data_IF_808341056797
#
_entry.id   IF_808341056797
#
_cell.length_a   1.000
_cell.length_b   1.000
_cell.length_c   1.000
_cell.angle_alpha   90.00
_cell.angle_beta   90.00
_cell.angle_gamma   90.00
#
_symmetry.space_group_name_H-M   'P 1'
#
loop_
_entity.id
_entity.type
_entity.pdbx_description
1 polymer ?
#
# COMPACT_ATOMS: atom_id res chain seq x y z
N UNK A 1 -19.87 12.14 -0.73
CA UNK A 1 -18.31 10.97 -0.82
C UNK A 1 -18.51 10.25 -1.83
N UNK A 2 -18.04 10.28 -3.13
CA UNK A 2 -18.09 9.40 -4.33
C UNK A 2 -16.99 8.33 -4.50
N UNK A 3 -16.52 7.45 -3.58
CA UNK A 3 -14.84 7.08 -3.62
C UNK A 3 -14.92 6.48 -5.42
N UNK A 4 -14.34 5.77 -5.92
CA UNK A 4 -13.78 5.05 -6.77
C UNK A 4 -14.41 3.57 -6.85
N UNK A 5 -15.06 2.95 -7.44
CA UNK A 5 -15.21 1.81 -7.33
C UNK A 5 -14.52 0.23 -7.42
N UNK A 6 -13.94 -0.54 -7.49
CA UNK A 6 -13.53 -1.50 -8.12
C UNK A 6 -14.91 -2.24 -8.90
N UNK A 7 -14.53 -2.17 -10.13
CA UNK A 7 -15.42 -2.41 -11.59
C UNK A 7 -15.36 -3.75 -11.71
N UNK A 8 -16.41 -4.34 -12.09
CA UNK A 8 -16.53 -6.32 -12.21
C UNK A 8 -15.71 -6.40 -13.96
N UNK A 9 -13.98 -6.25 -13.99
CA UNK A 9 -13.39 -6.47 -14.84
C UNK A 9 -11.76 -6.96 -14.42
N UNK A 10 -11.33 -7.71 -15.69
CA UNK A 10 -9.97 -8.55 -15.42
C UNK A 10 -8.73 -7.12 -15.23
N UNK A 11 -8.56 -6.13 -16.13
CA UNK A 11 -7.92 -5.15 -15.89
C UNK A 11 -7.62 -4.59 -14.86
N UNK A 12 -8.59 -4.53 -14.05
CA UNK A 12 -8.39 -3.89 -12.38
C UNK A 12 -7.49 -4.77 -11.54
N UNK A 13 -7.92 -5.87 -11.75
CA UNK A 13 -7.40 -7.04 -10.89
C UNK A 13 -5.92 -7.19 -11.69
N UNK A 14 -5.27 -6.79 -12.49
CA UNK A 14 -3.92 -6.94 -12.88
C UNK A 14 -3.14 -6.02 -12.17
N UNK A 15 -3.80 -4.88 -11.67
CA UNK A 15 -2.93 -3.94 -10.70
C UNK A 15 -2.90 -4.31 -9.41
N UNK A 16 -3.74 -5.01 -9.12
CA UNK A 16 -3.84 -6.03 -7.41
C UNK A 16 -3.09 -6.89 -7.53
N UNK A 17 -3.10 -7.98 -8.66
CA UNK A 17 -2.47 -8.88 -8.81
C UNK A 17 -0.77 -8.55 -8.77
N UNK A 18 -0.29 -7.47 -9.35
CA UNK A 18 1.04 -7.11 -9.92
C UNK A 18 1.41 -6.34 -8.15
N UNK A 19 0.40 -5.91 -7.55
CA UNK A 19 0.84 -5.53 -5.88
C UNK A 19 1.08 -6.77 -5.05
N UNK A 20 0.23 -7.55 -5.44
CA UNK A 20 -0.04 -8.74 -4.25
C UNK A 20 1.40 -9.18 -4.64
N UNK A 21 1.59 -9.34 -5.81
CA UNK A 21 3.10 -10.19 -6.38
C UNK A 21 3.99 -9.83 -5.99
N UNK A 22 4.32 -7.99 -6.01
CA UNK A 22 5.69 -7.42 -5.51
C UNK A 22 5.62 -8.12 -3.89
N UNK A 23 4.31 -7.74 -3.22
CA UNK A 23 4.19 -7.17 -1.67
C UNK A 23 4.76 -9.19 -1.04
N UNK A 24 4.54 -10.22 -2.01
CA UNK A 24 4.72 -11.63 -1.34
C UNK A 24 6.07 -11.94 -1.97
N UNK A 25 6.76 -11.54 -3.27
CA UNK A 25 8.11 -11.78 -3.67
C UNK A 25 8.95 -11.21 -3.17
N UNK A 26 8.77 -10.12 -2.17
CA UNK A 26 9.64 -9.41 -1.55
C UNK A 26 10.04 -9.78 -0.39
N UNK A 27 8.80 -10.68 0.10
CA UNK A 27 9.39 -10.98 1.48
C UNK A 27 10.23 -12.85 1.50
N UNK A 28 10.02 -13.14 0.10
CA UNK A 28 10.62 -14.62 0.00
C UNK A 28 12.04 -14.88 0.81
N UNK A 29 12.77 -13.42 0.01
CA UNK A 29 14.58 -13.67 0.55
C UNK A 29 14.79 -12.16 1.12
N UNK A 30 15.66 -12.09 2.00
CA UNK A 30 16.64 -10.76 1.93
C UNK A 30 17.08 -10.57 1.45
N UNK A 31 17.54 -11.52 0.21
CA UNK A 31 18.76 -10.72 -0.41
C UNK A 31 17.81 -10.06 -1.69
N UNK A 32 18.18 -8.44 -1.79
CA UNK A 32 17.45 -7.90 -2.71
C UNK A 32 18.03 -8.49 -4.16
N UNK A 33 18.77 -8.92 -4.59
CA UNK A 33 19.64 -9.36 -5.88
C UNK A 33 18.73 -10.39 -6.44
N UNK A 34 18.69 -11.82 -5.40
CA UNK A 34 17.83 -12.77 -5.66
C UNK A 34 16.26 -12.10 -5.74
N UNK A 35 15.49 -10.92 -5.16
CA UNK A 35 14.16 -10.87 -5.21
C UNK A 35 14.18 -10.02 -6.74
N UNK A 36 15.13 -9.30 -7.17
CA UNK A 36 15.51 -8.49 -8.06
C UNK A 36 15.23 -9.45 -9.70
N UNK A 37 16.01 -10.54 -9.53
CA UNK A 37 16.14 -11.91 -10.29
C UNK A 37 14.92 -12.25 -10.66
N UNK A 38 14.36 -12.87 -9.43
CA UNK A 38 13.05 -13.27 -9.49
C UNK A 38 11.95 -12.69 -9.66
N UNK A 39 11.96 -10.78 -9.39
CA UNK A 39 10.51 -9.93 -10.42
C UNK A 39 10.97 -9.95 -11.68
N UNK A 40 12.55 -9.94 -11.78
CA UNK A 40 12.58 -9.60 -13.40
C UNK A 40 12.20 -10.88 -14.41
N UNK A 41 12.67 -12.12 -14.01
CA UNK A 41 12.35 -13.75 -14.40
C UNK A 41 10.74 -13.75 -14.25
N UNK A 42 9.84 -13.25 -13.16
CA UNK A 42 8.15 -13.44 -13.48
C UNK A 42 7.55 -12.44 -14.43
N UNK A 43 7.89 -11.01 -14.74
CA UNK A 43 7.61 -10.11 -15.33
C UNK A 43 8.11 -10.17 -16.31
N UNK A 44 9.25 -11.15 -17.08
CA UNK A 44 9.93 -10.84 -18.41
C UNK A 44 10.78 -9.56 -18.93
N UNK A 45 10.77 -9.21 -17.47
CA UNK A 45 11.10 -7.82 -18.12
C UNK A 45 12.44 -7.54 -17.03
N UNK A 46 13.57 -7.46 -18.12
CA UNK A 46 15.23 -7.30 -17.64
C UNK A 46 15.48 -5.72 -17.48
N UNK A 47 14.61 -4.88 -17.77
CA UNK A 47 14.59 -3.24 -17.33
C UNK A 47 14.29 -2.85 -16.02
N UNK A 48 13.67 -3.97 -15.13
CA UNK A 48 12.70 -3.70 -13.85
C UNK A 48 13.93 -3.61 -13.16
N UNK A 49 13.75 -2.50 -11.82
CA UNK A 49 14.71 -1.63 -11.51
C UNK A 49 13.82 -1.86 -10.23
N UNK A 50 14.50 -2.55 -9.16
CA UNK A 50 13.97 -2.78 -7.56
C UNK A 50 14.99 -1.87 -6.51
N UNK A 51 14.45 -1.16 -6.00
CA UNK A 51 15.20 -0.54 -4.70
C UNK A 51 14.41 -1.25 -3.56
N UNK A 52 15.45 -1.16 -2.46
CA UNK A 52 14.92 -1.30 -0.88
C UNK A 52 14.68 -0.36 -0.29
N UNK A 53 13.84 -0.01 1.27
CA UNK A 53 13.75 0.68 1.58
C UNK A 53 14.12 -0.12 3.13
N UNK A 54 14.66 0.71 4.05
CA UNK A 54 14.55 0.71 5.37
C UNK A 54 14.42 1.57 6.70
N UNK A 55 14.13 1.39 7.42
CA UNK A 55 13.82 2.73 8.36
C UNK A 55 14.76 3.09 9.29
N UNK A 56 15.82 2.10 8.89
CA UNK A 56 17.65 2.64 9.67
C UNK A 56 17.66 1.86 11.20
N UNK A 57 16.65 1.62 11.50
CA UNK A 57 16.85 1.26 13.21
C UNK A 57 15.89 -0.58 13.16
N UNK A 58 15.39 -1.12 11.94
CA UNK A 58 15.22 -2.25 11.77
C UNK A 58 15.77 -3.03 10.85
N UNK A 59 16.58 -4.05 10.96
CA UNK A 59 17.47 -5.11 10.57
C UNK A 59 16.98 -5.45 8.88
N UNK A 60 15.58 -5.58 8.84
CA UNK A 60 14.64 -5.89 7.57
C UNK A 60 14.13 -4.44 6.82
N UNK A 61 14.57 -5.17 5.80
CA UNK A 61 13.44 -4.33 4.33
C UNK A 61 11.90 -4.13 5.01
N UNK A 62 11.45 -2.78 4.77
CA UNK A 62 10.43 -2.63 5.18
C UNK A 62 9.51 -2.10 3.49
N UNK A 63 10.00 -1.87 2.48
CA UNK A 63 9.30 -1.25 1.26
C UNK A 63 10.58 -1.92 0.56
N UNK A 64 9.69 -1.91 -0.87
CA UNK A 64 10.21 -1.75 -2.21
C UNK A 64 10.05 -0.56 -2.83
N UNK A 65 10.44 -0.50 -3.92
CA UNK A 65 10.22 0.22 -4.82
C UNK A 65 10.29 0.08 -6.12
N UNK A 66 9.45 -0.60 -7.07
CA UNK A 66 9.46 -1.50 -8.11
C UNK A 66 9.19 -0.35 -9.26
N UNK A 67 9.82 -0.17 -10.50
CA UNK A 67 9.50 0.66 -11.69
C UNK A 67 10.54 -0.06 -12.86
N UNK A 68 9.62 0.05 -14.10
CA UNK A 68 9.61 0.28 -15.33
C UNK A 68 9.64 1.01 -16.11
N UNK A 69 9.72 0.95 -17.59
CA UNK A 69 9.35 2.59 -18.15
C UNK A 69 8.04 3.20 -17.95
N UNK A 70 6.80 2.91 -17.31
CA UNK A 70 5.80 3.51 -17.44
C UNK A 70 5.10 3.30 -16.02
N UNK A 71 5.40 1.82 -14.67
CA UNK A 71 4.87 1.83 -13.97
C UNK A 71 5.71 2.27 -12.36
N UNK A 72 5.75 2.76 -11.69
CA UNK A 72 5.93 3.00 -10.28
C UNK A 72 5.19 2.25 -9.24
N UNK A 73 5.82 1.13 -8.52
CA UNK A 73 5.14 0.23 -7.37
C UNK A 73 5.80 1.06 -6.20
N UNK A 74 5.15 1.56 -5.45
CA UNK A 74 5.79 1.56 -3.94
C UNK A 74 5.20 0.68 -2.62
N UNK A 75 5.73 -0.21 -2.65
CA UNK A 75 5.25 -1.73 -1.58
C UNK A 75 5.71 -1.87 -0.27
N UNK A 76 4.97 -1.47 0.63
CA UNK A 76 5.15 -1.48 2.29
C UNK A 76 4.75 -2.97 2.84
N UNK A 77 6.02 -3.55 3.30
CA UNK A 77 6.04 -4.89 3.65
C UNK A 77 5.29 -5.29 4.67
N UNK A 78 4.82 -5.93 5.14
CA UNK A 78 4.02 -6.79 6.60
C UNK A 78 4.87 -6.73 7.30
N UNK A 79 4.93 -6.78 8.60
CA UNK A 79 5.82 -7.25 9.82
C UNK A 79 6.27 -8.97 9.66
N UNK A 80 7.56 -8.97 10.29
CA UNK A 80 7.95 -9.91 10.75
C UNK A 80 7.28 -10.55 11.78
N UNK A 81 7.10 -12.13 12.12
CA UNK A 81 7.01 -12.56 13.59
C UNK A 81 6.84 -11.90 14.97
N UNK A 82 7.90 -11.63 15.11
CA UNK A 82 8.57 -10.83 16.20
C UNK A 82 7.73 -9.59 16.41
N UNK A 83 6.83 -8.90 15.36
CA UNK A 83 6.52 -7.71 15.58
C UNK A 83 5.04 -7.68 15.38
N UNK A 84 4.43 -8.44 15.58
CA UNK A 84 3.10 -8.68 15.15
C UNK A 84 2.12 -7.66 16.87
N UNK A 85 3.12 -8.28 17.75
CA UNK A 85 2.49 -6.91 18.65
C UNK A 85 2.91 -5.67 19.02
N UNK A 86 3.50 -5.14 18.06
CA UNK A 86 3.74 -3.61 17.79
C UNK A 86 2.42 -2.93 17.47
N UNK A 87 1.87 -3.70 16.39
CA UNK A 87 0.03 -2.86 16.59
C UNK A 87 -1.02 -2.58 17.67
N UNK A 88 0.05 -3.03 19.03
CA UNK A 88 -0.47 -2.59 20.42
C UNK A 88 0.09 -1.23 20.65
N UNK A 89 0.98 -1.30 19.87
CA UNK A 89 1.92 0.23 20.30
C UNK A 89 1.10 1.75 19.84
N UNK A 90 0.37 1.54 20.05
CA UNK A 90 -0.46 3.25 19.48
C UNK A 90 -0.39 4.78 19.78
N UNK A 91 0.63 4.56 21.18
CA UNK A 91 0.93 5.53 21.47
C UNK A 91 2.23 6.44 21.95
N UNK A 92 2.62 7.38 21.36
CA UNK A 92 3.75 7.39 21.36
C UNK A 92 4.89 7.32 22.40
N UNK A 93 6.08 7.40 22.72
CA UNK A 93 6.97 6.91 23.60
C UNK A 93 7.52 8.35 24.56
N UNK A 94 6.37 8.75 25.57
CA UNK A 94 6.68 10.13 26.44
C UNK A 94 7.97 9.73 26.97
N UNK A 95 7.59 11.24 27.88
CA UNK A 95 8.73 11.59 29.19
C UNK A 95 8.94 10.59 30.19
N UNK A 96 9.88 10.04 30.42
CA UNK A 96 10.47 8.57 31.45
C UNK A 96 8.92 7.49 30.99
N UNK A 97 9.28 7.31 29.75
CA UNK A 97 8.25 6.42 29.59
C UNK A 97 6.65 5.90 29.55
N UNK A 98 5.84 7.37 29.77
CA UNK A 98 4.95 7.27 30.06
C UNK A 98 4.21 7.46 28.65
N UNK A 99 3.49 6.87 27.67
CA UNK A 99 2.84 6.80 26.69
C UNK A 99 1.93 7.92 26.52
N UNK A 100 1.82 8.70 25.51
CA UNK A 100 0.69 9.78 25.04
C UNK A 100 0.33 9.41 23.78
N UNK A 101 -1.21 9.85 23.86
CA UNK A 101 -1.60 9.52 22.24
C UNK A 101 -1.11 11.15 21.34
N UNK A 102 -0.67 10.24 19.93
CA UNK A 102 0.33 11.32 18.46
C UNK A 102 -1.15 11.30 17.50
N UNK A 103 -0.77 12.44 17.50
CA UNK A 103 -2.15 13.68 16.49
C UNK A 103 -1.29 13.77 15.24
N UNK A 104 -1.84 13.83 14.07
CA UNK A 104 -1.64 14.26 13.05
C UNK A 104 -2.67 15.60 12.07
N UNK A 105 -2.68 16.95 11.85
CA UNK A 105 -3.24 17.10 11.52
C UNK A 105 -5.08 17.23 12.70
N UNK A 106 -4.55 17.03 13.83
CA UNK A 106 -5.96 17.29 15.17
C UNK A 106 -6.15 15.46 15.06
N UNK A 107 -6.43 15.08 14.83
CA UNK A 107 -6.46 13.40 14.02
C UNK A 107 -5.61 12.23 14.75
N UNK A 108 -6.20 11.56 15.50
CA UNK A 108 -5.35 10.28 16.40
C UNK A 108 -4.93 9.74 15.77
N UNK A 109 -3.59 9.08 15.44
CA UNK A 109 -3.07 8.17 14.34
C UNK A 109 -1.97 7.11 15.57
N UNK A 110 -1.74 6.23 15.00
CA UNK A 110 -0.55 5.42 14.99
C UNK A 110 0.48 5.44 14.75
N UNK A 111 1.24 5.64 16.57
CA UNK A 111 2.58 6.22 16.66
C UNK A 111 3.94 5.43 16.05
N UNK A 112 3.17 4.28 16.11
CA UNK A 112 4.73 2.75 15.19
C UNK A 112 4.41 3.28 13.83
N UNK A 113 3.35 3.21 12.73
CA UNK A 113 3.61 3.27 11.54
C UNK A 113 3.98 5.13 10.82
N UNK A 114 3.42 6.25 12.07
CA UNK A 114 3.93 7.27 11.97
C UNK A 114 5.93 7.26 11.65
N UNK A 115 6.26 6.84 12.54
CA UNK A 115 7.56 6.72 12.84
C UNK A 115 8.20 5.26 12.10
N UNK A 116 7.68 4.51 11.46
CA UNK A 116 8.42 3.97 10.37
C UNK A 116 8.12 4.51 8.70
N UNK A 117 6.92 5.84 8.82
CA UNK A 117 7.13 5.88 7.87
C UNK A 117 7.95 7.20 7.74
N UNK A 118 7.66 8.30 8.58
CA UNK A 118 9.13 9.33 8.76
C UNK A 118 10.27 8.34 8.64
N UNK A 119 10.73 7.69 9.31
CA UNK A 119 12.24 6.77 9.28
C UNK A 119 12.32 6.46 7.26
N UNK A 120 11.53 5.96 6.86
CA UNK A 120 11.41 5.79 5.43
C UNK A 120 11.49 7.08 4.27
N UNK A 121 10.85 8.04 4.93
CA UNK A 121 9.85 9.05 3.96
C UNK A 121 10.89 9.82 3.13
N UNK A 122 12.22 10.14 3.31
CA UNK A 122 13.73 10.42 2.67
C UNK A 122 14.00 9.49 1.37
N UNK A 123 14.10 8.14 1.89
CA UNK A 123 14.64 7.62 1.07
C UNK A 123 13.57 7.03 -0.33
N UNK A 124 12.14 7.17 0.36
CA UNK A 124 10.98 6.94 -0.52
C UNK A 124 11.53 7.94 -1.71
N UNK A 125 11.07 9.58 -1.07
CA UNK A 125 11.21 10.28 -2.27
C UNK A 125 12.03 10.64 -3.02
N UNK A 126 13.60 9.77 -2.73
CA UNK A 126 14.75 9.97 -3.70
C UNK A 126 14.35 8.38 -4.57
N UNK A 127 13.99 7.07 -4.01
CA UNK A 127 13.66 6.59 -5.07
C UNK A 127 12.67 6.85 -6.11
N UNK A 128 11.55 7.37 -5.75
CA UNK A 128 10.50 7.90 -6.37
C UNK A 128 11.04 8.52 -7.61
N UNK A 129 12.13 9.58 -6.66
CA UNK A 129 12.71 10.81 -7.78
C UNK A 129 13.50 10.03 -8.97
N UNK A 130 14.47 9.11 -8.46
CA UNK A 130 14.88 8.47 -9.39
C UNK A 130 14.73 7.89 -10.06
N UNK A 131 12.91 7.02 -9.88
CA UNK A 131 12.71 6.05 -10.88
C UNK A 131 12.14 7.48 -11.95
N UNK A 132 11.42 8.70 -11.72
CA UNK A 132 11.15 9.56 -12.73
C UNK A 132 11.79 9.99 -13.45
N UNK A 133 13.23 10.54 -13.09
CA UNK A 133 14.83 10.73 -13.57
C UNK A 133 15.11 10.01 -14.62
N UNK A 134 15.01 8.11 -14.29
CA UNK A 134 15.49 6.78 -15.15
C UNK A 134 14.37 7.07 -16.61
N UNK A 135 12.88 6.64 -15.62
CA UNK A 135 11.93 7.42 -17.19
C UNK A 135 12.23 8.50 -17.81
N UNK A 136 12.54 9.91 -17.55
CA UNK A 136 12.77 10.87 -18.23
C UNK A 136 13.85 10.94 -19.30
N UNK A 137 14.94 9.91 -18.70
CA UNK A 137 16.59 9.80 -19.63
C UNK A 137 16.29 9.02 -20.57
N UNK A 138 15.11 8.53 -20.30
CA UNK A 138 14.87 7.36 -21.31
C UNK A 138 13.38 7.83 -22.32
N UNK A 139 13.15 8.83 -22.66
CA UNK A 139 11.98 9.63 -23.63
C UNK A 139 11.05 9.22 -22.79
N UNK A 140 10.80 8.66 -21.53
CA UNK A 140 9.09 8.19 -21.03
C UNK A 140 9.00 9.30 -19.90
N UNK A 141 7.43 9.06 -19.26
CA UNK A 141 7.22 9.31 -18.13
C UNK A 141 6.09 8.64 -17.54
N UNK A 142 5.70 8.29 -15.94
CA UNK A 142 4.89 7.86 -15.30
C UNK A 142 3.27 7.93 -15.95
N UNK A 143 2.89 6.71 -16.09
CA UNK A 143 1.71 6.47 -16.46
C UNK A 143 0.67 6.23 -15.30
N UNK A 144 1.34 5.46 -14.24
CA UNK A 144 1.02 4.66 -13.25
C UNK A 144 1.72 4.59 -12.18
N UNK A 145 1.51 5.08 -11.09
CA UNK A 145 2.18 5.28 -9.52
C UNK A 145 1.20 4.16 -8.75
N UNK A 146 1.64 3.44 -8.10
CA UNK A 146 0.61 2.34 -7.29
C UNK A 146 1.34 2.44 -5.79
N UNK A 147 0.88 2.97 -5.32
CA UNK A 147 1.18 2.86 -3.48
C UNK A 147 0.33 1.47 -3.23
N UNK A 148 1.17 0.57 -2.84
CA UNK A 148 0.97 -0.54 -1.86
C UNK A 148 0.99 -1.07 -0.46
N UNK A 149 0.52 -1.77 0.01
CA UNK A 149 0.47 -2.20 1.35
C UNK A 149 0.00 -3.51 2.11
N UNK A 150 0.41 -3.97 2.83
CA UNK A 150 0.22 -5.32 2.92
C UNK A 150 0.68 -5.32 5.15
N UNK A 151 -0.75 -5.57 5.41
CA UNK A 151 -0.55 -5.94 6.95
C UNK A 151 -0.02 -4.75 8.09
N UNK A 152 0.95 -4.33 8.78
CA UNK A 152 1.49 -3.64 9.16
C UNK A 152 1.73 -2.35 7.82
N UNK A 153 2.54 -3.13 6.84
CA UNK A 153 2.67 -1.92 5.49
C UNK A 153 1.78 -1.39 5.14
N UNK A 154 0.62 -1.90 5.15
CA UNK A 154 -0.64 -1.44 4.91
C UNK A 154 -0.82 -0.08 5.95
N UNK A 155 -0.84 -0.49 7.25
CA UNK A 155 -0.95 0.94 7.91
C UNK A 155 0.27 2.04 8.18
N UNK A 156 1.38 1.83 7.63
CA UNK A 156 2.43 2.71 6.96
C UNK A 156 2.14 3.05 5.50
N UNK A 157 1.44 2.69 4.72
CA UNK A 157 0.85 2.93 3.39
C UNK A 157 0.39 4.13 3.53
N UNK A 158 -0.91 4.04 4.53
CA UNK A 158 -1.56 5.18 4.84
C UNK A 158 -1.20 6.16 4.97
N UNK A 159 -0.54 5.84 6.15
CA UNK A 159 0.36 7.36 6.42
C UNK A 159 0.92 7.74 5.38
N UNK A 160 1.79 6.88 4.84
CA UNK A 160 2.20 7.39 3.67
C UNK A 160 1.96 8.30 2.35
N UNK A 161 0.57 7.92 2.22
CA UNK A 161 -0.28 8.38 0.73
C UNK A 161 -0.18 9.68 0.98
N UNK A 162 -0.64 10.49 1.74
CA UNK A 162 -0.88 11.93 1.63
C UNK A 162 0.68 12.15 1.16
N UNK A 163 1.34 12.36 1.76
CA UNK A 163 2.65 12.78 1.64
C UNK A 163 3.00 12.50 0.12
N UNK A 164 3.26 11.35 -0.19
CA UNK A 164 3.45 10.74 -1.23
C UNK A 164 2.87 11.31 -2.62
N UNK A 165 1.85 11.43 -2.41
CA UNK A 165 0.63 12.40 -3.30
C UNK A 165 1.20 13.45 -3.46
N UNK A 166 1.61 14.30 -2.43
CA UNK A 166 1.64 15.91 -2.36
C UNK A 166 2.95 16.07 -3.10
N UNK A 167 3.83 14.93 -2.34
CA UNK A 167 5.48 15.02 -2.82
C UNK A 167 4.83 15.09 -4.41
N UNK A 168 4.41 14.01 -5.46
CA UNK A 168 4.05 14.09 -6.86
C UNK A 168 3.78 15.58 -7.63
N UNK A 169 2.19 15.84 -6.42
CA UNK A 169 1.69 17.42 -6.86
C UNK A 169 2.94 18.37 -6.41
N UNK A 170 3.71 18.83 -5.88
CA UNK A 170 4.73 19.92 -5.56
C UNK A 170 5.60 19.91 -6.57
N UNK A 171 6.42 18.11 -7.05
CA UNK A 171 7.36 18.39 -7.48
C UNK A 171 7.18 18.09 -9.22
N UNK A 172 5.84 17.57 -9.76
CA UNK A 172 5.79 17.76 -11.23
C UNK A 172 4.55 17.85 -11.58
N UNK A 173 3.72 17.81 -10.63
CA UNK A 173 2.27 18.68 -10.84
C UNK A 173 1.73 19.91 -10.75
N UNK A 174 0.32 20.14 -10.62
CA UNK A 174 0.03 21.26 -10.69
C UNK A 174 0.49 22.84 -9.19
N UNK A 175 1.28 21.74 -8.70
CA UNK A 175 1.55 22.71 -7.36
C UNK A 175 3.51 22.86 -7.16
N UNK A 176 3.97 22.32 -8.83
CA UNK A 176 5.29 22.71 -8.87
C UNK A 176 5.21 24.07 -9.77
N UNK A 177 6.66 24.78 -10.14
CA UNK A 177 7.35 25.46 -10.63
C UNK A 177 7.08 25.55 -11.86
N UNK A 178 7.02 24.08 -12.69
CA UNK A 178 6.88 23.84 -13.77
C UNK A 178 6.39 22.50 -14.26
N UNK A 179 5.05 22.86 -13.99
CA UNK A 179 4.00 21.49 -13.80
C UNK A 179 4.07 20.63 -15.48
N UNK A 180 4.39 19.04 -14.99
CA UNK A 180 4.32 18.21 -16.14
C UNK A 180 2.78 17.96 -16.24
N UNK A 181 2.74 17.48 -17.26
CA UNK A 181 1.55 17.10 -18.21
C UNK A 181 0.80 15.51 -17.39
N UNK A 182 1.68 14.89 -17.15
CA UNK A 182 1.18 13.75 -16.76
C UNK A 182 1.24 13.80 -15.25
N UNK A 183 1.65 14.64 -14.48
CA UNK A 183 1.26 14.85 -13.03
C UNK A 183 0.40 15.57 -12.58
N UNK A 184 -0.60 16.63 -13.48
CA UNK A 184 -1.57 17.30 -13.16
C UNK A 184 -2.74 16.93 -12.49
N UNK A 185 -2.85 17.52 -11.33
CA UNK A 185 -4.33 17.09 -10.54
C UNK A 185 -5.85 16.25 -11.15
N UNK A 186 -5.88 16.91 -12.29
CA UNK A 186 -6.88 16.42 -13.61
C UNK A 186 -6.67 14.86 -13.73
N UNK A 187 -4.91 14.59 -14.05
CA UNK A 187 -4.95 12.62 -14.37
C UNK A 187 -4.41 12.46 -13.08
N UNK A 188 -4.63 12.78 -11.93
CA UNK A 188 -4.10 11.57 -11.05
C UNK A 188 -4.69 10.54 -10.94
N UNK A 189 -6.28 10.82 -11.23
CA UNK A 189 -7.39 9.77 -10.79
C UNK A 189 -6.97 8.05 -12.09
N UNK A 190 -6.07 8.55 -13.06
CA UNK A 190 -5.51 7.48 -14.07
C UNK A 190 -4.02 7.41 -13.00
N UNK A 191 -3.15 8.29 -13.00
CA UNK A 191 -1.68 8.21 -12.39
C UNK A 191 -2.38 7.35 -11.19
N UNK A 192 -2.31 7.78 -9.80
CA UNK A 192 -1.98 7.27 -8.56
C UNK A 192 -3.27 6.60 -7.88
N UNK A 193 -2.48 5.34 -7.05
CA UNK A 193 -3.23 4.46 -7.09
C UNK A 193 -2.88 3.67 -5.48
N UNK A 194 -3.78 3.40 -4.58
CA UNK A 194 -3.62 2.79 -3.32
C UNK A 194 -4.09 1.63 -2.63
N UNK A 195 -3.54 0.46 -2.91
CA UNK A 195 -4.14 -0.53 -2.63
C UNK A 195 -3.15 -1.60 -1.36
N UNK A 196 -4.44 -2.02 -0.12
CA UNK A 196 -3.97 -2.58 0.33
C UNK A 196 -4.48 -4.26 0.59
N UNK A 197 -3.71 -4.95 1.49
CA UNK A 197 -4.03 -6.22 1.90
C UNK A 197 -4.01 -6.22 3.42
N UNK A 198 -5.48 -6.90 3.83
CA UNK A 198 -5.14 -7.18 5.17
C UNK A 198 -4.45 -5.79 6.25
N UNK A 199 -4.93 -4.62 6.00
CA UNK A 199 -4.30 -3.28 6.10
C UNK A 199 -4.52 -3.07 7.67
N UNK A 200 -3.19 -3.41 8.81
CA UNK A 200 -3.73 -2.71 9.94
C UNK A 200 -4.04 -0.88 9.93
N UNK A 201 -5.37 -0.76 10.87
CA UNK A 201 -5.92 0.94 10.80
C UNK A 201 -4.84 1.56 11.54
N UNK A 202 -4.59 2.91 10.75
CA UNK A 202 -3.78 3.44 11.33
C UNK A 202 -3.66 5.07 11.78
N UNK A 203 -5.04 5.29 11.93
CA UNK A 203 -5.88 6.51 12.40
C UNK A 203 -7.25 6.69 12.41
N UNK A 204 -7.85 7.24 13.73
CA UNK A 204 -9.28 7.53 14.28
C UNK A 204 -10.09 7.76 12.81
N UNK A 205 -11.08 8.01 13.41
CA UNK A 205 -12.56 7.88 12.14
C UNK A 205 -11.93 9.29 11.15
N UNK A 206 -11.33 10.23 12.16
CA UNK A 206 -11.09 12.32 11.80
C UNK A 206 -10.26 11.97 11.08
N UNK A 207 -8.71 11.07 10.69
CA UNK A 207 -8.17 10.75 10.06
C UNK A 207 -8.58 10.47 8.63
N UNK A 208 -9.26 9.36 8.62
CA UNK A 208 -9.93 8.30 7.49
C UNK A 208 -10.51 9.23 6.82
N UNK A 209 -11.52 10.23 7.42
CA UNK A 209 -12.40 11.18 6.53
C UNK A 209 -11.51 12.27 5.89
N UNK A 210 -10.48 12.56 6.29
CA UNK A 210 -9.24 13.16 5.74
C UNK A 210 -9.15 12.68 4.55
N UNK A 211 -8.81 11.54 4.60
CA UNK A 211 -7.64 10.55 3.77
C UNK A 211 -8.89 10.19 2.67
N UNK A 212 -10.46 10.06 2.84
CA UNK A 212 -11.14 9.35 2.19
C UNK A 212 -11.77 10.82 0.89
N UNK A 213 -12.18 12.35 1.71
CA UNK A 213 -12.01 13.46 0.86
C UNK A 213 -10.94 14.01 0.10
N UNK A 214 -9.33 13.04 0.14
CA UNK A 214 -8.54 13.38 -0.61
C UNK A 214 -8.63 12.21 -1.96
N UNK A 215 -9.02 11.25 -1.76
CA UNK A 215 -9.64 10.28 -2.58
C UNK A 215 -10.77 10.53 -3.24
N UNK A 216 -11.71 11.37 -2.75
CA UNK A 216 -13.00 11.55 -3.48
C UNK A 216 -12.24 12.93 -4.11
N UNK A 217 -11.80 13.81 -3.75
CA UNK A 217 -11.44 15.27 -4.80
C UNK A 217 -10.80 15.06 -5.84
N UNK A 218 -9.42 13.74 -5.77
CA UNK A 218 -8.64 13.37 -6.95
C UNK A 218 -9.22 11.69 -7.93
N UNK A 219 -10.33 11.37 -7.48
CA UNK A 219 -11.24 9.92 -7.66
C UNK A 219 -9.74 9.24 -8.18
N UNK A 220 -9.39 9.37 -6.98
CA UNK A 220 -8.04 8.14 -6.60
C UNK A 220 -8.83 6.92 -6.00
N UNK A 221 -8.31 5.62 -7.33
CA UNK A 221 -8.69 3.93 -6.77
C UNK A 221 -8.06 3.39 -5.48
N UNK A 222 -8.40 4.15 -4.73
CA UNK A 222 -8.07 3.63 -3.18
C UNK A 222 -9.28 2.13 -2.90
N UNK A 223 -8.51 0.91 -2.34
CA UNK A 223 -8.85 -0.30 -2.17
C UNK A 223 -8.35 -1.21 -1.32
N UNK A 224 -9.43 -1.71 -0.03
CA UNK A 224 -8.61 -2.09 0.78
C UNK A 224 -9.30 -3.62 0.96
N UNK A 225 -7.82 -4.63 0.27
CA UNK A 225 -8.75 -6.16 0.74
C UNK A 225 -8.48 -7.02 1.88
N UNK A 226 -9.43 -7.68 1.84
CA UNK A 226 -9.52 -8.18 3.29
C UNK A 226 -9.92 -9.52 3.27
N UNK A 227 -9.75 -10.43 3.99
CA UNK A 227 -9.82 -12.10 4.53
C UNK A 227 -10.71 -12.41 5.35
N UNK A 228 -12.08 -12.18 5.50
CA UNK A 228 -13.15 -12.48 6.51
C UNK A 228 -12.47 -13.39 7.76
N UNK A 229 -11.61 -14.73 7.06
CA UNK A 229 -11.21 -15.45 8.60
C UNK A 229 -9.97 -14.73 8.50
N UNK A 230 -9.51 -13.06 8.55
CA UNK A 230 -8.10 -12.57 9.25
C UNK A 230 -8.38 -12.59 10.67
N UNK A 231 -7.48 -13.25 11.20
CA UNK A 231 -7.71 -13.27 12.83
C UNK A 231 -6.49 -11.63 13.10
N UNK A 232 -6.09 -11.25 12.92
CA UNK A 232 -5.04 -9.89 13.19
C UNK A 232 -5.94 -8.69 13.06
N UNK A 233 -7.21 -8.65 12.54
CA UNK A 233 -8.25 -7.34 12.77
C UNK A 233 -8.27 -7.48 14.44
N UNK A 234 -8.56 -8.13 14.69
CA UNK A 234 -8.18 -8.88 16.57
C UNK A 234 -7.37 -7.60 17.22
N UNK A 235 -6.17 -7.41 16.84
CA UNK A 235 -5.02 -6.24 17.12
C UNK A 235 -5.12 -5.46 16.95
N UNK A 236 -6.15 -4.74 16.23
CA UNK A 236 -6.39 -2.76 16.39
C UNK A 236 -6.90 -2.81 17.41
N UNK A 237 -6.14 -1.68 18.15
CA UNK A 237 -6.74 -0.62 18.95
C UNK A 237 -8.14 -0.18 18.52
N UNK A 238 -8.85 -0.26 19.81
CA UNK A 238 -9.95 0.48 19.81
C UNK A 238 -10.51 1.96 19.12
N UNK A 239 -9.43 2.50 19.11
CA UNK A 239 -9.29 4.02 19.06
C UNK A 239 -9.17 4.32 17.34
N UNK A 240 -8.59 2.91 16.41
CA UNK A 240 -7.98 3.32 15.12
C UNK A 240 -9.34 1.98 14.43
N UNK A 241 -10.50 2.24 15.00
CA UNK A 241 -11.80 1.19 14.27
C UNK A 241 -12.34 2.39 13.03
N UNK A 242 -11.41 1.96 11.91
CA UNK A 242 -12.17 2.84 10.41
C UNK A 242 -11.34 2.61 9.50
N UNK A 243 -12.49 3.03 8.24
CA UNK A 243 -12.01 2.72 6.82
C UNK A 243 -11.82 3.54 6.13
N UNK A 244 -10.67 3.09 5.03
CA UNK A 244 -10.17 3.93 4.28
C UNK A 244 -10.61 3.34 2.79
N UNK A 245 -11.10 4.09 1.70
CA UNK A 245 -11.51 3.76 0.27
C UNK A 245 -12.51 2.73 0.22
N UNK A 246 -12.73 1.85 -0.59
CA UNK A 246 -13.48 0.79 -0.66
C UNK A 246 -12.77 -0.46 -0.06
N UNK A 247 -13.62 -0.94 1.38
CA UNK A 247 -13.21 -2.52 1.74
C UNK A 247 -13.85 -3.48 0.86
N UNK A 248 -13.16 -4.47 0.47
CA UNK A 248 -13.60 -5.58 -0.64
C UNK A 248 -13.50 -7.10 0.70
N UNK A 249 -14.24 -6.73 0.78
CA UNK A 249 -14.30 -8.52 1.96
C UNK A 249 -14.03 -9.55 0.90
N UNK A 250 -13.39 -10.63 1.37
CA UNK A 250 -13.33 -11.64 0.32
C UNK A 250 -14.08 -12.84 0.66
N UNK A 251 -14.85 -13.28 -0.77
CA UNK A 251 -16.26 -14.39 -0.23
C UNK A 251 -15.39 -15.63 0.24
N UNK A 252 -16.77 -16.07 1.32
CA UNK A 252 -16.22 -17.21 1.87
C UNK A 252 -15.56 -18.30 0.84
N UNK A 253 -16.20 -18.65 0.02
CA UNK A 253 -15.88 -19.58 -1.04
C UNK A 253 -14.35 -19.34 -1.90
N UNK A 254 -13.73 -17.81 -1.75
CA UNK A 254 -12.63 -18.16 -2.31
C UNK A 254 -11.21 -18.33 -1.01
N UNK A 255 -11.96 -17.54 -0.05
CA UNK A 255 -11.12 -17.78 1.47
C UNK A 255 -10.79 -19.57 1.45
N UNK A 256 -12.13 -20.32 1.72
CA UNK A 256 -11.60 -21.68 1.51
C UNK A 256 -10.75 -22.51 0.19
N UNK A 257 -11.16 -21.54 -0.82
CA UNK A 257 -10.40 -22.39 -1.84
C UNK A 257 -8.87 -22.27 -1.69
N UNK A 258 -8.16 -20.62 -1.10
CA UNK A 258 -7.01 -20.63 -1.24
C UNK A 258 -6.48 -20.67 0.50
N UNK A 259 -6.98 -21.73 1.33
CA UNK A 259 -6.71 -21.25 2.87
C UNK A 259 -5.54 -21.46 3.03
N UNK A 260 -4.77 -22.64 2.50
CA UNK A 260 -3.39 -22.47 3.13
C UNK A 260 -2.72 -21.66 2.46
N UNK A 261 -3.09 -20.64 0.83
CA UNK A 261 -2.07 -20.01 0.88
C UNK A 261 -2.20 -18.60 1.98
N UNK A 262 -3.30 -18.48 2.64
CA UNK A 262 -3.48 -17.04 3.65
C UNK A 262 -3.20 -17.97 5.30
N UNK A 263 -2.64 -19.01 5.08
CA UNK A 263 -2.03 -19.52 6.35
C UNK A 263 -2.72 -19.86 7.59
N UNK A 264 -1.87 -20.36 8.90
CA UNK A 264 -3.07 -20.42 10.06
C UNK A 264 -4.05 -19.33 10.65
N UNK A 265 -3.83 -18.09 10.33
CA UNK A 265 -4.43 -16.77 10.97
C UNK A 265 -5.03 -16.49 9.79
N UNK A 266 -4.93 -16.60 8.80
CA UNK A 266 -5.64 -16.48 7.49
C UNK A 266 -5.39 -15.08 7.16
N UNK A 267 -4.35 -14.74 7.23
CA UNK A 267 -3.28 -13.34 7.23
C UNK A 267 -2.61 -13.63 5.79
N UNK A 268 -1.88 -14.50 5.67
CA UNK A 268 -1.18 -14.47 4.50
C UNK A 268 -1.40 -14.06 3.13
N UNK A 269 0.25 -12.92 2.81
CA UNK A 269 -0.40 -12.36 1.32
C UNK A 269 -0.17 -13.16 -0.12
N UNK A 270 0.06 -14.36 -0.16
CA UNK A 270 0.01 -15.26 -0.66
C UNK A 270 -0.90 -15.41 -0.90
N UNK A 271 -2.18 -15.54 -0.34
CA UNK A 271 -3.82 -15.36 -0.25
C UNK A 271 -4.43 -14.83 -1.12
N UNK A 272 -4.01 -13.97 -0.79
CA UNK A 272 -4.69 -12.54 -1.56
C UNK A 272 -3.78 -12.31 -2.98
N UNK A 273 -2.65 -12.62 -3.15
CA UNK A 273 -2.17 -12.83 -4.54
C UNK A 273 -3.27 -13.84 -5.83
N UNK A 274 -3.23 -15.29 -4.90
CA UNK A 274 -4.60 -16.24 -5.54
C UNK A 274 -5.51 -15.80 -5.71
N UNK A 275 -6.08 -14.98 -5.05
CA UNK A 275 -7.43 -14.29 -5.08
C UNK A 275 -7.15 -13.62 -6.66
N UNK A 276 -6.19 -12.30 -6.49
CA UNK A 276 -5.79 -11.92 -7.18
C UNK A 276 -5.87 -12.22 -8.74
N UNK A 277 -5.19 -13.42 -8.77
CA UNK A 277 -4.89 -14.00 -10.02
C UNK A 277 -5.86 -14.85 -10.52
N UNK A 278 -6.82 -15.58 -10.11
CA UNK A 278 -7.84 -16.07 -10.34
C UNK A 278 -8.78 -15.09 -10.91
N UNK A 279 -9.28 -13.49 -10.11
CA UNK A 279 -10.01 -12.45 -10.57
C UNK A 279 -9.69 -12.34 -11.54
N UNK A 280 -8.10 -11.93 -11.82
CA UNK A 280 -7.63 -11.45 -13.30
C UNK A 280 -8.24 -12.02 -14.76
N UNK A 281 -7.85 -13.74 -14.40
CA UNK A 281 -8.36 -14.86 -14.75
C UNK A 281 -9.63 -14.91 -15.81
N UNK A 282 -10.41 -14.12 -15.41
CA UNK A 282 -11.49 -13.94 -15.74
C UNK A 282 -12.77 -14.51 -15.30
N UNK A 283 -12.55 -15.43 -13.61
CA UNK A 283 -13.30 -16.41 -13.74
C UNK A 283 -14.94 -15.25 -12.68
N UNK A 284 -15.81 -15.75 -12.31
CA UNK A 284 -17.41 -15.58 -11.77
C UNK A 284 -17.38 -14.98 -10.33
N UNK A 285 -16.27 -14.54 -10.04
CA UNK A 285 -15.73 -13.67 -8.57
C UNK A 285 -16.35 -12.83 -8.42
N UNK A 286 -17.53 -12.61 -7.56
CA UNK A 286 -17.95 -11.22 -7.50
C UNK A 286 -17.33 -10.78 -5.78
N UNK A 287 -16.36 -10.20 -5.88
CA UNK A 287 -15.78 -8.99 -4.65
C UNK A 287 -16.64 -8.16 -4.03
N UNK A 288 -17.53 -8.50 -3.22
CA UNK A 288 -18.76 -7.53 -2.44
C UNK A 288 -18.21 -6.35 -2.16
N UNK A 289 -18.13 -4.77 -1.82
CA UNK A 289 -17.48 -4.11 -0.97
C UNK A 289 -18.54 -3.79 0.23
N UNK A 290 -17.65 -3.90 0.85
CA UNK A 290 -18.66 -3.93 2.63
C UNK A 290 -18.30 -2.34 2.62
N UNK A 291 -19.45 -1.73 3.24
CA UNK A 291 -19.56 -0.78 3.61
C UNK A 291 -20.33 -0.57 4.76
N UNK A 292 -19.51 -1.33 5.98
CA UNK A 292 -20.18 -1.22 7.23
C UNK A 292 -19.29 -0.69 8.15
N UNK A 293 -20.40 -0.03 8.97
CA UNK A 293 -19.63 0.79 9.93
C UNK A 293 -19.63 -0.27 11.30
#
# INVERSE_FOLDING_TARGET
>A
MRLVRLEGGPSQWNDVKDAADILWRSTLNADINAITAALRGHYQNPQLTISELYTGFNASRRAVVVYNTDKITIAFLGSELKEIYMNTWTDGKGWLGIPYPVFENGNRIHSFYRDMWHAMRQATFDALDRAVGDMAARGATPKQIVVAGFSMGGGISIMAFTDILERIRHTWGDQSGSPQSWARDEVLRELVQHITFAAVAAGDQGYYTLLNDLYDRYQIRAWDFMNHCDWTVNFHHGAFRSWRGYRYVLPDAMVRQFGGDFGGNGHGILGYLKVAEWMAGGRDGQVHSEYSY
#
